data_IF_525201125206
#
_entry.id   IF_525201125206
#
_cell.length_a   1.000
_cell.length_b   1.000
_cell.length_c   1.000
_cell.angle_alpha   90.00
_cell.angle_beta   90.00
_cell.angle_gamma   90.00
#
_symmetry.space_group_name_H-M   'P 1'
#
loop_
_entity.id
_entity.type
_entity.pdbx_description
1 polymer ?
#
# COMPACT_ATOMS: atom_id res chain seq x y z
N UNK A 1 -9.50 19.35 2.34
CA UNK A 1 -9.27 18.50 3.77
C UNK A 1 -9.95 17.46 2.74
N UNK A 2 -8.85 15.93 3.33
CA UNK A 2 -9.43 14.79 2.49
C UNK A 2 -11.01 14.16 2.64
N UNK A 3 -11.08 13.32 1.72
CA UNK A 3 -12.78 13.15 1.86
C UNK A 3 -12.36 11.95 3.18
N UNK A 4 -13.95 11.52 3.61
CA UNK A 4 -14.18 10.86 4.85
C UNK A 4 -13.51 9.17 4.34
N UNK A 5 -13.92 8.67 3.59
CA UNK A 5 -13.61 7.74 3.09
C UNK A 5 -12.05 7.18 2.97
N UNK A 6 -10.68 8.53 2.02
CA UNK A 6 -9.68 8.32 2.63
C UNK A 6 -9.18 8.60 3.49
N UNK A 7 -9.65 9.40 4.59
CA UNK A 7 -9.13 9.50 6.03
C UNK A 7 -8.71 8.14 6.29
N UNK A 8 -10.30 7.42 6.61
CA UNK A 8 -10.14 5.98 7.61
C UNK A 8 -9.04 5.30 6.09
N UNK A 9 -8.64 5.30 5.58
CA UNK A 9 -8.03 4.46 4.45
C UNK A 9 -6.54 4.96 5.10
N UNK A 10 -6.16 6.07 4.91
CA UNK A 10 -5.10 6.93 5.44
C UNK A 10 -4.42 6.59 6.62
N UNK A 11 -5.30 6.21 7.74
CA UNK A 11 -5.12 5.74 9.44
C UNK A 11 -4.72 4.25 8.64
N UNK A 12 -5.50 3.33 8.41
CA UNK A 12 -5.07 2.23 7.88
C UNK A 12 -3.99 2.09 7.45
N UNK A 13 -3.33 3.09 6.66
CA UNK A 13 -2.15 2.85 5.92
C UNK A 13 -1.29 3.16 6.70
N UNK A 14 -1.03 4.28 7.64
CA UNK A 14 -0.53 4.66 8.90
C UNK A 14 0.04 3.12 9.78
N UNK A 15 -1.33 2.29 10.50
CA UNK A 15 -0.99 1.07 11.13
C UNK A 15 -0.31 0.28 10.57
N UNK A 16 -0.48 -0.20 8.99
CA UNK A 16 0.12 -0.81 8.78
C UNK A 16 1.91 -0.45 8.29
N UNK A 17 2.42 0.41 8.69
CA UNK A 17 3.46 0.81 8.82
C UNK A 17 4.31 0.77 10.13
N UNK A 18 3.15 0.43 11.27
CA UNK A 18 3.76 0.31 12.59
C UNK A 18 4.13 -1.20 13.03
N UNK A 19 4.66 -1.56 13.92
CA UNK A 19 5.01 -2.57 14.31
C UNK A 19 3.52 -3.61 14.42
N UNK A 20 3.33 -4.82 14.80
CA UNK A 20 1.97 -5.28 15.05
C UNK A 20 1.85 -5.50 16.41
N UNK A 21 0.66 -5.19 16.75
CA UNK A 21 0.27 -5.47 18.03
C UNK A 21 -1.05 -6.47 18.33
N UNK A 22 -0.69 -7.02 19.32
CA UNK A 22 -1.63 -8.03 19.40
C UNK A 22 -1.44 -9.32 18.63
N UNK A 23 -0.28 -9.63 18.10
CA UNK A 23 0.09 -11.00 17.16
C UNK A 23 -0.58 -10.30 15.43
N UNK A 24 -1.05 -9.22 15.36
CA UNK A 24 -1.31 -8.92 14.24
C UNK A 24 -0.08 -8.77 13.54
N UNK A 25 0.13 -9.33 12.45
CA UNK A 25 1.12 -9.07 11.34
C UNK A 25 1.43 -8.16 10.37
N UNK A 26 1.78 -6.67 10.36
CA UNK A 26 2.08 -5.80 9.58
C UNK A 26 2.72 -5.78 8.50
N UNK A 27 2.71 -5.30 7.20
CA UNK A 27 3.27 -4.97 6.25
C UNK A 27 4.88 -4.61 6.61
N UNK A 28 4.79 -3.55 7.71
CA UNK A 28 6.68 -3.72 8.66
C UNK A 28 6.73 -4.25 8.45
N UNK A 29 6.27 -5.63 9.96
CA UNK A 29 6.85 -6.67 10.57
C UNK A 29 7.41 -7.51 9.19
N UNK A 30 6.68 -8.16 8.15
CA UNK A 30 6.71 -8.74 7.21
C UNK A 30 7.82 -8.25 6.07
N UNK A 31 7.87 -6.71 6.12
CA UNK A 31 9.04 -5.84 5.66
C UNK A 31 10.80 -5.87 6.51
N UNK A 32 10.50 -5.68 7.81
CA UNK A 32 11.35 -5.82 8.55
C UNK A 32 12.06 -7.68 8.99
N UNK A 33 11.18 -8.13 8.45
CA UNK A 33 11.69 -9.90 8.76
C UNK A 33 12.26 -10.30 8.04
N UNK A 34 11.75 -9.79 6.60
CA UNK A 34 12.38 -10.24 5.16
C UNK A 34 13.50 -9.63 4.81
N UNK A 35 13.72 -8.22 5.51
CA UNK A 35 15.23 -7.45 5.45
C UNK A 35 16.30 -7.75 6.46
N UNK A 36 15.96 -8.42 7.69
CA UNK A 36 16.46 -9.30 8.83
C UNK A 36 17.06 -10.44 7.90
N UNK A 37 16.77 -11.40 7.34
CA UNK A 37 16.99 -12.31 6.62
C UNK A 37 17.87 -12.39 5.52
N UNK A 38 17.33 -11.10 4.48
CA UNK A 38 18.49 -10.85 3.86
C UNK A 38 19.84 -10.18 4.61
N UNK A 39 19.85 -9.34 5.80
CA UNK A 39 21.01 -9.83 6.24
C UNK A 39 21.80 -10.57 6.91
N UNK A 40 20.67 -11.57 7.19
CA UNK A 40 22.03 -12.82 7.58
C UNK A 40 21.94 -13.85 6.15
N UNK A 41 21.69 -13.49 5.14
CA UNK A 41 21.69 -14.37 4.17
C UNK A 41 23.37 -14.83 3.77
N UNK A 42 23.63 -15.77 3.18
CA UNK A 42 24.43 -16.22 2.59
C UNK A 42 24.92 -15.48 1.28
N UNK A 43 26.20 -15.62 0.55
CA UNK A 43 25.66 -15.06 -0.56
C UNK A 43 24.88 -15.52 -1.94
N UNK A 44 25.19 -16.86 -1.65
CA UNK A 44 24.02 -17.99 -2.51
C UNK A 44 22.34 -17.55 -2.47
N UNK A 45 22.55 -17.13 -1.00
CA UNK A 45 20.62 -17.05 -0.50
C UNK A 45 20.24 -15.88 -0.64
N UNK A 46 21.39 -14.52 -0.80
CA UNK A 46 21.17 -13.11 -0.85
C UNK A 46 20.40 -12.86 -2.12
N UNK A 47 20.09 -13.21 -3.45
CA UNK A 47 19.62 -13.41 -4.65
C UNK A 47 18.29 -13.28 -4.13
N UNK A 48 17.55 -14.54 -3.37
CA UNK A 48 16.64 -14.91 -3.45
C UNK A 48 16.04 -14.32 -2.28
N UNK A 49 16.66 -13.84 -1.43
CA UNK A 49 16.16 -13.37 -0.21
C UNK A 49 15.33 -11.27 -0.61
N UNK A 50 16.63 -11.04 -1.52
CA UNK A 50 16.31 -9.90 -1.97
C UNK A 50 15.09 -9.47 -3.25
N UNK A 51 14.90 -10.94 -3.59
CA UNK A 51 13.42 -10.81 -4.31
C UNK A 51 12.15 -11.27 -3.89
N UNK A 52 12.33 -11.88 -2.32
CA UNK A 52 11.31 -11.66 -1.48
C UNK A 52 11.01 -10.31 -0.68
N UNK A 53 11.93 -9.61 -0.52
CA UNK A 53 11.82 -8.19 0.16
C UNK A 53 11.34 -7.45 -1.13
N UNK A 54 11.54 -7.26 -2.32
CA UNK A 54 10.75 -6.91 -3.44
C UNK A 54 9.74 -7.28 -3.50
N UNK A 55 9.19 -8.84 -3.15
CA UNK A 55 7.88 -9.61 -3.02
C UNK A 55 6.90 -8.74 -2.25
N UNK A 56 7.91 -7.78 -1.27
CA UNK A 56 6.57 -7.32 0.39
C UNK A 56 6.70 -5.93 -0.05
N UNK A 57 7.28 -5.61 -0.93
CA UNK A 57 7.13 -4.18 -1.61
C UNK A 57 5.98 -3.97 -2.66
N UNK A 58 6.08 -5.07 -3.72
CA UNK A 58 5.02 -5.42 -4.60
C UNK A 58 3.59 -5.30 -4.21
N UNK A 59 4.01 -6.31 -2.59
CA UNK A 59 1.86 -6.71 -2.35
C UNK A 59 1.52 -5.47 -1.62
N UNK A 60 2.61 -4.76 -1.09
CA UNK A 60 2.42 -3.16 -0.46
C UNK A 60 1.76 -2.67 -1.19
N UNK A 61 2.55 -2.54 -2.75
CA UNK A 61 1.76 -1.62 -3.47
C UNK A 61 0.74 -1.46 -4.36
N UNK A 62 0.08 -3.10 -4.29
CA UNK A 62 -1.55 -3.32 -4.58
C UNK A 62 -2.29 -3.32 -3.70
N UNK A 63 -2.19 -3.42 -2.22
CA UNK A 63 -3.19 -2.80 -1.06
C UNK A 63 -2.86 -1.66 -1.15
N UNK A 64 -1.96 -0.93 -1.30
CA UNK A 64 -2.61 0.75 -1.59
C UNK A 64 -3.48 1.00 -2.64
N UNK A 65 -3.17 0.84 -3.95
CA UNK A 65 -3.79 0.97 -4.93
C UNK A 65 -5.55 0.02 -5.06
N UNK A 66 -5.58 -1.10 -4.08
CA UNK A 66 -6.93 -1.23 -3.81
C UNK A 66 -7.84 -0.90 -2.92
N UNK A 67 -6.86 -0.55 -1.97
CA UNK A 67 -8.00 0.36 -0.76
C UNK A 67 -8.27 1.51 -1.20
N UNK A 68 -7.13 2.08 -2.37
CA UNK A 68 -7.89 3.55 -2.73
C UNK A 68 -8.99 3.29 -3.98
N UNK A 69 -9.09 2.37 -4.72
CA UNK A 69 -10.00 2.35 -5.71
C UNK A 69 -11.13 1.93 -5.23
N UNK A 70 -11.27 0.96 -3.69
CA UNK A 70 -12.30 0.34 -2.92
C UNK A 70 -13.15 1.91 -2.72
N UNK A 71 -12.30 2.85 -1.69
CA UNK A 71 -12.71 3.84 -0.87
C UNK A 71 -13.25 4.90 -1.76
N UNK A 72 -13.18 4.78 -3.54
CA UNK A 72 -13.44 6.16 -4.32
C UNK A 72 -14.79 5.45 -5.24
N UNK A 73 -14.62 3.47 -5.44
CA UNK A 73 -15.46 3.61 -5.72
C UNK A 73 -16.86 3.61 -5.80
N UNK A 74 -17.21 3.43 -4.65
CA UNK A 74 -18.58 3.39 -3.81
C UNK A 74 -19.43 2.53 -4.15
N UNK A 75 -20.22 3.05 -4.73
CA UNK A 75 -21.77 2.59 -5.55
C UNK A 75 -21.07 2.20 -7.26
N UNK A 76 -20.13 2.88 -7.20
CA UNK A 76 -20.22 2.94 -9.44
C UNK A 76 -19.55 1.42 -9.26
N UNK A 77 -20.18 0.84 -10.36
CA UNK A 77 -19.86 -0.42 -10.88
C UNK A 77 -19.05 -0.46 -11.94
N UNK A 78 -17.56 -0.14 -12.17
CA UNK A 78 -17.19 0.33 -13.38
C UNK A 78 -16.73 -0.98 -14.23
N UNK A 79 -16.42 -0.96 -15.56
CA UNK A 79 -15.70 -1.79 -16.46
C UNK A 79 -14.23 -2.10 -15.65
N UNK A 80 -13.80 -3.09 -16.10
CA UNK A 80 -12.23 -3.46 -15.94
C UNK A 80 -11.24 -2.54 -16.43
N UNK A 81 -11.38 -2.26 -18.03
CA UNK A 81 -11.05 -1.45 -18.57
C UNK A 81 -10.74 -0.46 -17.84
N UNK A 82 -11.82 0.20 -17.40
CA UNK A 82 -12.20 1.66 -16.93
C UNK A 82 -11.05 2.18 -15.79
N UNK A 83 -11.25 0.57 -14.66
CA UNK A 83 -10.44 0.92 -13.09
C UNK A 83 -9.09 0.80 -13.72
N UNK A 84 -8.66 -0.20 -14.88
CA UNK A 84 -7.36 -0.43 -15.22
C UNK A 84 -6.94 0.93 -16.05
N UNK A 85 -7.31 1.97 -16.76
CA UNK A 85 -7.11 3.26 -16.83
C UNK A 85 -6.85 4.31 -15.95
N UNK A 86 -7.82 4.44 -15.05
CA UNK A 86 -8.06 5.45 -13.78
C UNK A 86 -6.59 5.03 -13.06
N UNK A 87 -6.27 3.77 -12.54
CA UNK A 87 -4.98 3.40 -12.07
C UNK A 87 -3.78 3.80 -12.67
N UNK A 88 -3.49 3.60 -14.03
CA UNK A 88 -2.58 3.72 -14.74
C UNK A 88 -2.28 5.41 -14.37
N UNK A 89 -3.44 6.16 -14.86
CA UNK A 89 -3.10 7.39 -15.20
C UNK A 89 -3.54 7.90 -12.69
N UNK A 90 -3.80 7.62 -12.41
CA UNK A 90 -3.11 8.11 -10.89
C UNK A 90 -2.09 7.59 -10.50
N UNK A 91 -1.85 6.24 -10.72
CA UNK A 91 -0.43 5.65 -10.06
C UNK A 91 0.41 5.30 -10.80
N UNK A 92 -0.02 5.37 -12.20
CA UNK A 92 0.95 5.13 -12.81
C UNK A 92 1.53 3.54 -13.20
N UNK A 93 0.97 2.59 -12.39
CA UNK A 93 0.36 1.36 -12.53
C UNK A 93 -0.51 0.39 -12.34
N UNK A 94 -1.43 -0.20 -12.98
CA UNK A 94 -2.73 -0.70 -12.56
C UNK A 94 -2.40 -2.23 -12.02
N UNK A 95 -3.50 -2.61 -11.37
CA UNK A 95 -3.33 -3.93 -10.63
C UNK A 95 -3.39 -5.23 -12.13
N UNK A 96 -3.13 -6.35 -11.42
CA UNK A 96 -3.65 -7.31 -12.46
C UNK A 96 -4.77 -7.66 -12.97
N UNK A 97 -5.12 -8.06 -14.37
CA UNK A 97 -6.38 -8.18 -14.99
C UNK A 97 -7.27 -9.27 -13.78
N UNK A 98 -6.77 -10.50 -13.32
CA UNK A 98 -7.14 -10.91 -11.83
C UNK A 98 -7.68 -10.56 -10.79
N UNK A 99 -6.93 -9.71 -10.29
CA UNK A 99 -7.32 -8.35 -9.12
C UNK A 99 -8.17 -7.26 -9.73
N UNK A 100 -7.84 -7.06 -11.10
CA UNK A 100 -9.39 -6.08 -11.42
C UNK A 100 -10.91 -6.74 -11.19
N UNK A 101 -11.02 -8.16 -11.63
CA UNK A 101 -11.94 -8.56 -11.68
C UNK A 101 -12.98 -8.18 -10.39
N UNK A 102 -12.46 -7.76 -9.13
CA UNK A 102 -13.24 -7.65 -7.70
C UNK A 102 -13.75 -6.14 -8.10
N UNK A 103 -13.41 -5.29 -8.92
CA UNK A 103 -14.03 -4.00 -8.83
C UNK A 103 -15.04 -3.89 -10.16
N UNK A 104 -15.26 -4.98 -10.77
CA UNK A 104 -15.92 -5.04 -11.98
C UNK A 104 -17.33 -5.91 -11.67
N UNK A 105 -18.33 -5.51 -12.35
CA UNK A 105 -19.56 -6.01 -12.00
C UNK A 105 -19.71 -7.50 -12.66
N UNK A 106 -19.92 -8.82 -11.99
CA UNK A 106 -20.20 -10.13 -12.08
C UNK A 106 -20.94 -10.42 -13.89
N UNK A 107 -21.74 -9.58 -13.81
CA UNK A 107 -22.99 -9.85 -14.84
C UNK A 107 -22.45 -8.76 -16.11
N UNK A 108 -21.58 -8.06 -15.92
CA UNK A 108 -21.02 -7.38 -17.33
C UNK A 108 -19.68 -7.30 -17.65
N UNK A 109 -19.37 -9.03 -17.10
CA UNK A 109 -17.62 -9.54 -17.81
C UNK A 109 -17.21 -9.24 -18.94
N UNK A 110 -17.75 -8.59 -19.89
CA UNK A 110 -17.35 -8.49 -21.56
C UNK A 110 -16.52 -6.86 -21.44
N UNK A 111 -15.33 -7.26 -21.55
CA UNK A 111 -14.13 -6.42 -21.54
C UNK A 111 -14.04 -4.62 -21.24
N UNK A 112 -15.29 -4.10 -21.46
CA UNK A 112 -15.59 -2.61 -21.65
C UNK A 112 -16.86 -2.50 -21.33
N UNK A 113 -17.76 -3.19 -20.78
CA UNK A 113 -18.94 -2.90 -20.43
C UNK A 113 -19.39 -2.24 -19.19
N UNK A 114 -18.69 -1.32 -18.38
CA UNK A 114 -19.61 -0.56 -17.31
C UNK A 114 -18.97 0.97 -17.10
N UNK A 115 -19.48 1.35 -16.45
CA UNK A 115 -19.54 2.88 -15.79
C UNK A 115 -17.77 3.40 -15.98
N UNK A 116 -18.01 4.59 -16.48
CA UNK A 116 -16.79 5.28 -16.56
C UNK A 116 -16.48 5.97 -14.78
N UNK A 117 -15.03 5.67 -14.56
CA UNK A 117 -14.63 6.28 -13.06
C UNK A 117 -15.07 7.72 -13.37
N UNK A 118 -16.22 8.38 -13.62
CA UNK A 118 -15.79 9.90 -12.78
C UNK A 118 -15.79 10.47 -11.53
N UNK A 119 -14.93 10.56 -11.00
CA UNK A 119 -14.25 11.44 -9.50
C UNK A 119 -14.12 12.93 -10.13
N UNK A 120 -14.50 13.67 -9.25
CA UNK A 120 -14.27 15.06 -9.33
C UNK A 120 -12.63 15.10 -9.26
N UNK A 121 -12.01 16.35 -10.01
CA UNK A 121 -10.96 16.32 -9.77
C UNK A 121 -10.19 16.35 -8.55
N UNK A 122 -10.61 17.50 -8.04
CA UNK A 122 -9.89 17.48 -5.95
C UNK A 122 -9.83 15.55 -5.89
N UNK A 123 -10.69 14.59 -5.83
CA UNK A 123 -10.51 13.56 -5.42
C UNK A 123 -9.31 12.58 -6.21
N UNK A 124 -9.14 13.02 -7.52
CA UNK A 124 -8.22 12.32 -8.08
C UNK A 124 -7.15 12.37 -7.67
N UNK A 125 -7.05 13.97 -6.98
CA UNK A 125 -5.39 14.74 -6.82
C UNK A 125 -5.39 13.95 -5.57
N UNK A 126 -6.52 14.33 -4.86
CA UNK A 126 -6.11 13.52 -3.34
C UNK A 126 -5.90 11.87 -3.36
N UNK A 127 -6.37 11.47 -4.14
CA UNK A 127 -5.55 9.73 -4.37
C UNK A 127 -4.78 9.46 -4.87
N UNK A 128 -3.74 10.26 -5.94
CA UNK A 128 -2.40 10.27 -6.28
C UNK A 128 -1.60 10.53 -5.23
N UNK A 129 -2.28 12.02 -4.83
CA UNK A 129 -1.34 12.08 -3.35
C UNK A 129 -1.14 11.17 -2.47
N UNK A 130 -1.85 10.23 -1.80
CA UNK A 130 -2.17 9.54 -0.74
C UNK A 130 -1.24 8.61 -1.35
N UNK A 131 -1.51 7.94 -2.83
CA UNK A 131 -0.67 6.96 -2.91
C UNK A 131 0.97 7.13 -3.57
N UNK A 132 1.21 8.36 -3.78
CA UNK A 132 2.52 8.43 -3.93
C UNK A 132 2.80 8.56 -2.15
N UNK A 133 2.59 9.19 -1.39
CA UNK A 133 2.93 9.47 0.22
C UNK A 133 3.07 7.83 0.58
N UNK A 134 2.72 7.19 0.35
CA UNK A 134 2.71 5.98 0.93
C UNK A 134 3.65 4.82 0.39
N UNK A 135 3.30 5.15 -1.03
CA UNK A 135 4.27 3.61 -2.17
C UNK A 135 5.34 3.36 -1.60
N UNK A 136 6.33 3.97 -1.66
CA UNK A 136 7.57 3.57 -0.76
C UNK A 136 8.06 3.77 0.87
N UNK A 137 7.12 3.88 1.63
CA UNK A 137 6.87 4.34 3.11
C UNK A 137 7.41 3.02 3.65
N UNK A 138 7.48 1.66 3.31
CA UNK A 138 7.97 0.18 3.83
C UNK A 138 9.75 0.61 3.72
N UNK A 139 10.24 1.25 2.80
CA UNK A 139 11.54 1.48 2.42
C UNK A 139 12.49 2.61 3.26
N UNK A 140 11.69 3.43 4.18
CA UNK A 140 12.04 4.62 4.94
C UNK A 140 12.69 3.67 5.93
N UNK A 141 14.20 4.48 6.25
CA UNK A 141 15.16 3.77 7.27
C UNK A 141 13.88 4.04 8.54
N UNK A 142 14.56 3.06 9.77
CA UNK A 142 13.96 3.64 11.15
C UNK A 142 14.18 4.71 11.58
N UNK A 143 13.25 5.53 12.29
CA UNK A 143 13.62 7.54 12.76
C UNK A 143 14.76 6.42 13.79
N UNK A 144 15.76 7.55 13.46
CA UNK A 144 16.96 7.15 14.17
C UNK A 144 16.66 7.04 15.81
N UNK A 145 16.77 6.20 16.62
CA UNK A 145 16.63 5.46 18.20
C UNK A 145 16.87 7.09 18.75
N UNK A 146 15.32 7.97 19.41
CA UNK A 146 15.94 8.93 19.93
C UNK A 146 16.63 8.72 20.93
N UNK A 147 17.80 9.82 21.65
CA UNK A 147 18.80 9.53 22.61
C UNK A 147 17.62 8.95 23.99
N UNK A 148 18.33 7.63 23.93
CA UNK A 148 18.22 6.53 25.29
C UNK A 148 18.74 7.26 26.30
N UNK A 149 17.16 8.02 26.74
CA UNK A 149 17.51 8.48 28.16
C UNK A 149 18.12 7.47 28.98
N UNK A 150 19.80 7.18 29.14
CA UNK A 150 20.37 7.01 30.06
C UNK A 150 20.32 7.46 31.62
N UNK A 151 19.42 7.09 31.66
CA UNK A 151 19.56 7.68 33.74
C UNK A 151 20.79 7.47 34.04
N UNK A 152 21.85 8.66 33.82
CA UNK A 152 22.69 8.61 34.53
C UNK A 152 21.97 8.77 36.06
N UNK A 153 22.89 7.96 37.04
CA UNK A 153 22.83 7.21 38.48
C UNK A 153 23.63 8.59 39.15
N UNK A 154 23.19 9.87 39.52
CA UNK A 154 24.05 10.96 41.03
C UNK A 154 24.81 9.31 41.95
N UNK A 155 26.23 10.00 41.60
CA UNK A 155 26.51 9.86 43.06
C UNK A 155 26.53 10.93 44.26
N UNK A 156 26.33 10.09 44.91
CA UNK A 156 27.36 11.04 46.50
C UNK A 156 26.03 12.12 46.88
#
# INVERSE_FOLDING_TARGET
>A
MSSPPLRALEREFRRQLLPGVGGLTTYADRYDAQLQRLREATPVQAKAEFARLGGVVKSWRQYLKQGITLAVLGSIRPGREHVRKWQLDRFGQSQTSAHLRQFADEARAGGGRGDEIRLSPALNDECAALFRRYKDALKRPPAPAGPSSAISPRPG
#
